data_IF_707190786736
#
_entry.id   IF_707190786736
#
_cell.length_a   1.000
_cell.length_b   1.000
_cell.length_c   1.000
_cell.angle_alpha   90.00
_cell.angle_beta   90.00
_cell.angle_gamma   90.00
#
_symmetry.space_group_name_H-M   'P 1'
#
loop_
_entity.id
_entity.type
_entity.pdbx_description
1 polymer ?
#
# COMPACT_ATOMS: atom_id res chain seq x y z
N UNK A 1 -24.88 -26.54 -5.92
CA UNK A 1 -24.89 -25.22 -5.64
C UNK A 1 -26.02 -24.40 -6.68
N UNK A 2 -26.71 -23.66 -6.30
CA UNK A 2 -27.75 -23.33 -6.75
C UNK A 2 -26.74 -21.70 -6.90
N UNK A 3 -26.29 -21.37 -7.87
CA UNK A 3 -26.37 -19.36 -8.26
C UNK A 3 -27.66 -18.72 -7.69
N UNK A 4 -27.59 -18.03 -6.68
CA UNK A 4 -28.50 -17.13 -6.44
C UNK A 4 -28.32 -16.08 -7.27
N UNK A 5 -29.37 -15.18 -7.81
CA UNK A 5 -29.42 -14.30 -8.60
C UNK A 5 -29.66 -12.83 -7.52
N UNK A 6 -29.28 -11.81 -6.68
CA UNK A 6 -29.36 -10.61 -5.84
C UNK A 6 -29.90 -10.30 -6.23
N UNK A 7 -31.52 -10.18 -5.72
CA UNK A 7 -32.51 -8.82 -6.62
C UNK A 7 -33.51 -9.07 -5.08
N UNK A 8 -33.62 -7.91 -4.23
CA UNK A 8 -33.43 -6.54 -4.70
C UNK A 8 -33.72 -5.90 -2.98
N UNK A 9 -32.43 -5.15 -2.79
CA UNK A 9 -32.75 -3.83 -2.25
C UNK A 9 -32.41 -3.30 -4.00
N UNK A 10 -33.31 -1.76 -3.57
CA UNK A 10 -32.69 -1.32 -5.00
C UNK A 10 -31.63 -0.37 -4.74
N UNK A 11 -30.59 -1.32 -4.76
CA UNK A 11 -28.98 -0.99 -5.13
C UNK A 11 -29.10 -0.18 -6.55
N UNK A 12 -28.60 0.85 -7.05
CA UNK A 12 -28.38 0.95 -8.46
C UNK A 12 -27.73 -0.24 -8.47
N UNK A 13 -28.27 -0.81 -10.16
CA UNK A 13 -27.08 -1.66 -10.38
C UNK A 13 -25.65 -1.75 -10.59
N UNK A 14 -25.16 -0.38 -10.64
CA UNK A 14 -23.69 -0.27 -10.11
C UNK A 14 -23.96 -0.71 -8.92
N UNK A 15 -23.88 -0.35 -7.76
CA UNK A 15 -23.60 -0.11 -6.45
C UNK A 15 -23.38 -1.68 -6.26
N UNK A 16 -24.43 -2.77 -7.22
CA UNK A 16 -24.47 -4.00 -6.35
C UNK A 16 -23.35 -4.51 -6.92
N UNK A 17 -22.91 -4.24 -8.33
CA UNK A 17 -21.51 -5.16 -9.04
C UNK A 17 -20.18 -4.68 -8.47
N UNK A 18 -20.84 -3.35 -8.45
CA UNK A 18 -19.09 -2.60 -7.02
C UNK A 18 -18.60 -3.76 -6.02
N UNK A 19 -19.59 -3.93 -5.40
CA UNK A 19 -19.69 -5.29 -4.14
C UNK A 19 -19.12 -6.65 -4.51
N UNK A 20 -19.97 -7.24 -5.57
CA UNK A 20 -19.45 -8.20 -5.97
C UNK A 20 -18.47 -8.48 -6.58
N UNK A 21 -17.52 -7.55 -6.81
CA UNK A 21 -16.20 -7.07 -6.98
C UNK A 21 -15.24 -7.21 -5.45
N UNK A 22 -15.59 -6.16 -5.09
CA UNK A 22 -15.04 -6.40 -3.68
C UNK A 22 -14.91 -7.70 -2.68
N UNK A 23 -16.28 -8.38 -2.84
CA UNK A 23 -16.40 -9.86 -1.86
C UNK A 23 -16.21 -10.94 -2.44
N UNK A 24 -15.93 -10.86 -3.57
CA UNK A 24 -15.68 -12.57 -4.67
C UNK A 24 -14.02 -12.72 -4.70
N UNK A 25 -13.20 -11.35 -4.25
CA UNK A 25 -11.69 -11.40 -4.54
C UNK A 25 -10.83 -11.83 -2.93
N UNK A 26 -10.38 -12.87 -2.35
CA UNK A 26 -9.39 -13.08 -1.40
C UNK A 26 -8.18 -12.71 -1.94
N UNK A 27 -7.69 -11.77 -1.75
CA UNK A 27 -6.18 -11.56 -2.12
C UNK A 27 -5.38 -11.64 -1.31
N UNK A 28 -4.95 -12.67 -0.69
CA UNK A 28 -3.65 -13.04 -0.52
C UNK A 28 -1.83 -11.37 -0.22
N UNK A 29 -1.89 -10.31 -1.07
CA UNK A 29 -0.72 -9.77 -1.27
C UNK A 29 -1.50 -8.51 -1.59
N UNK A 30 -0.29 -7.27 -1.26
CA UNK A 30 -0.30 -5.91 -0.82
C UNK A 30 -0.82 -5.27 -2.07
N UNK A 31 -0.44 -5.75 -3.53
CA UNK A 31 -0.53 -5.46 -4.59
C UNK A 31 -1.29 -6.39 -6.11
N UNK A 32 -2.30 -6.97 -5.15
CA UNK A 32 -3.54 -7.73 -5.78
C UNK A 32 -4.05 -7.10 -7.28
N UNK A 33 -3.91 -7.00 -8.19
CA UNK A 33 -3.91 -6.45 -9.50
C UNK A 33 -5.31 -7.48 -10.11
N UNK A 34 -5.42 -8.33 -9.91
CA UNK A 34 -6.79 -9.17 -10.14
C UNK A 34 -8.04 -8.34 -9.42
N UNK A 35 -7.97 -7.54 -8.66
CA UNK A 35 -9.21 -6.62 -7.76
C UNK A 35 -9.38 -5.57 -8.67
N UNK A 36 -8.53 -4.89 -8.96
CA UNK A 36 -8.16 -3.73 -9.84
C UNK A 36 -8.73 -3.85 -10.91
N UNK A 37 -8.21 -4.90 -12.34
CA UNK A 37 -8.63 -5.21 -13.19
C UNK A 37 -10.40 -5.55 -13.35
N UNK A 38 -11.04 -6.39 -12.81
CA UNK A 38 -12.39 -6.36 -12.40
C UNK A 38 -13.46 -4.86 -12.07
N UNK A 39 -12.45 -4.14 -11.04
CA UNK A 39 -12.71 -2.62 -11.29
C UNK A 39 -12.94 -1.99 -12.33
N UNK A 40 -11.64 -2.10 -12.61
CA UNK A 40 -11.44 -1.35 -14.18
C UNK A 40 -12.49 -2.10 -15.30
N UNK A 41 -12.29 -3.18 -15.36
CA UNK A 41 -12.93 -3.78 -16.79
C UNK A 41 -14.88 -3.39 -16.40
N UNK A 42 -15.57 -3.04 -15.05
CA UNK A 42 -16.59 -2.79 -14.33
C UNK A 42 -16.44 -1.40 -14.95
N UNK A 43 -15.24 -0.22 -15.11
CA UNK A 43 -15.75 0.92 -15.86
C UNK A 43 -15.72 1.04 -16.78
N UNK A 44 -14.98 -0.18 -17.73
CA UNK A 44 -15.05 -0.27 -19.39
C UNK A 44 -16.36 -0.34 -19.60
N UNK A 45 -17.48 -1.61 -18.49
CA UNK A 45 -18.84 -1.88 -18.88
C UNK A 45 -19.74 -0.38 -18.83
N UNK A 46 -19.37 0.63 -17.63
CA UNK A 46 -20.30 1.54 -17.47
C UNK A 46 -20.17 2.81 -18.85
N UNK A 47 -18.33 3.12 -19.24
CA UNK A 47 -18.79 3.56 -20.27
C UNK A 47 -19.43 3.37 -21.75
N UNK A 48 -18.97 1.90 -21.83
CA UNK A 48 -19.71 1.29 -22.85
C UNK A 48 -21.11 1.65 -23.31
N UNK A 49 -21.42 1.34 -21.62
CA UNK A 49 -23.62 1.80 -21.10
C UNK A 49 -24.09 3.22 -21.74
N UNK A 50 -23.23 4.29 -21.45
CA UNK A 50 -23.26 5.51 -21.78
C UNK A 50 -22.38 5.94 -22.88
N UNK A 51 -22.23 4.66 -23.95
CA UNK A 51 -21.38 5.01 -25.56
C UNK A 51 -20.47 6.36 -25.16
N UNK A 52 -19.48 6.43 -24.26
CA UNK A 52 -18.59 7.16 -24.08
C UNK A 52 -17.22 6.38 -24.06
N UNK A 53 -16.37 7.25 -25.06
CA UNK A 53 -15.23 6.57 -25.54
C UNK A 53 -13.92 6.69 -24.16
N UNK A 54 -13.42 5.30 -24.22
CA UNK A 54 -12.42 4.90 -23.12
C UNK A 54 -11.41 4.03 -23.53
N UNK A 55 -10.64 5.05 -24.65
CA UNK A 55 -9.21 4.58 -25.49
C UNK A 55 -8.32 3.80 -24.42
N UNK A 56 -8.08 4.74 -23.71
CA UNK A 56 -6.97 4.36 -22.93
C UNK A 56 -7.06 3.12 -22.24
N UNK A 57 -8.57 3.50 -20.76
CA UNK A 57 -8.64 2.50 -20.30
C UNK A 57 -9.06 1.05 -21.22
N UNK A 58 -9.35 0.94 -22.00
CA UNK A 58 -9.35 -0.14 -23.09
C UNK A 58 -7.95 -0.43 -23.12
N UNK A 59 -7.30 0.22 -23.85
CA UNK A 59 -5.77 -0.61 -24.25
C UNK A 59 -4.97 -0.72 -22.69
N UNK A 60 -4.83 -0.45 -21.81
CA UNK A 60 -4.69 -0.90 -20.78
C UNK A 60 -5.34 -2.41 -20.04
N UNK A 61 -6.37 -2.53 -20.25
CA UNK A 61 -7.06 -3.72 -19.99
C UNK A 61 -7.33 -4.89 -21.31
N UNK A 62 -6.89 -4.33 -22.71
CA UNK A 62 -6.61 -5.43 -23.46
C UNK A 62 -4.93 -5.31 -23.57
N UNK A 63 -4.11 -5.08 -23.08
CA UNK A 63 -3.02 -4.98 -22.66
C UNK A 63 -2.21 -4.76 -24.16
N UNK A 64 -2.49 -3.48 -24.78
CA UNK A 64 -2.10 -2.92 -26.17
C UNK A 64 -1.25 -1.66 -25.85
N UNK A 65 -1.41 -1.56 -24.82
CA UNK A 65 -0.82 -0.18 -24.34
C UNK A 65 0.70 -0.48 -24.89
N UNK A 66 1.69 0.50 -25.24
CA UNK A 66 2.73 0.88 -25.74
C UNK A 66 3.74 0.91 -24.40
N UNK A 67 5.21 0.46 -24.24
CA UNK A 67 5.66 0.52 -22.81
C UNK A 67 6.26 1.37 -22.63
N UNK A 68 6.21 1.68 -20.97
CA UNK A 68 6.10 2.67 -20.69
C UNK A 68 7.55 3.10 -20.25
N UNK A 69 8.01 4.55 -20.56
CA UNK A 69 9.38 4.93 -20.21
C UNK A 69 9.45 5.21 -18.98
N UNK A 70 9.78 4.40 -17.81
CA UNK A 70 10.10 4.39 -16.57
C UNK A 70 11.14 5.84 -16.62
N UNK A 71 12.34 5.58 -17.05
CA UNK A 71 12.81 6.57 -16.67
C UNK A 71 12.82 8.34 -17.25
N UNK A 72 11.86 8.21 -18.09
CA UNK A 72 11.21 9.71 -18.68
C UNK A 72 10.31 10.16 -17.22
N UNK A 73 9.50 8.91 -16.68
CA UNK A 73 8.29 9.19 -15.75
C UNK A 73 9.20 9.53 -14.47
N UNK A 74 10.60 9.06 -14.25
CA UNK A 74 11.40 9.09 -13.35
C UNK A 74 12.09 10.43 -12.87
N UNK A 75 12.55 11.19 -14.45
CA UNK A 75 13.18 12.15 -14.79
C UNK A 75 12.55 13.29 -14.31
N UNK A 76 11.08 13.13 -15.11
CA UNK A 76 10.11 14.20 -14.49
C UNK A 76 8.89 14.49 -13.49
N UNK A 77 9.64 13.50 -11.96
CA UNK A 77 9.18 13.38 -10.98
C UNK A 77 10.03 14.04 -9.98
N UNK A 78 11.64 13.68 -10.45
CA UNK A 78 12.44 14.08 -9.72
C UNK A 78 12.37 15.72 -10.22
N UNK A 79 12.24 16.17 -11.05
CA UNK A 79 12.69 17.42 -11.32
C UNK A 79 11.19 18.06 -10.99
N UNK A 80 10.22 18.04 -10.61
CA UNK A 80 8.75 18.40 -10.32
C UNK A 80 9.21 18.92 -9.11
N UNK A 81 9.92 17.64 -7.80
CA UNK A 81 9.96 17.76 -6.66
C UNK A 81 11.25 18.67 -6.37
N UNK A 82 12.32 19.28 -7.11
CA UNK A 82 13.74 19.61 -7.07
C UNK A 82 13.43 21.53 -7.72
N UNK A 83 12.44 21.30 -7.78
CA UNK A 83 11.94 22.53 -8.79
C UNK A 83 13.42 23.19 -9.50
N UNK A 84 13.36 21.97 -10.52
CA UNK A 84 14.69 22.03 -11.50
C UNK A 84 14.41 22.32 -12.99
N UNK A 85 14.55 23.29 -13.68
CA UNK A 85 14.95 23.43 -15.07
C UNK A 85 14.90 22.37 -15.60
N UNK A 86 14.62 22.32 -17.10
CA UNK A 86 14.67 21.27 -17.67
C UNK A 86 16.15 20.97 -18.01
N UNK A 87 17.23 22.34 -18.16
CA UNK A 87 18.42 21.85 -18.18
C UNK A 87 19.14 21.50 -17.24
N UNK A 88 18.90 21.02 -16.10
CA UNK A 88 19.76 20.66 -14.74
C UNK A 88 19.67 18.79 -15.43
N UNK A 89 21.09 18.34 -15.67
CA UNK A 89 21.59 17.21 -15.86
C UNK A 89 20.59 16.05 -14.45
N UNK A 90 19.75 15.26 -14.51
CA UNK A 90 19.73 14.38 -13.59
C UNK A 90 20.30 13.28 -13.85
N UNK A 91 20.76 12.30 -12.86
CA UNK A 91 21.70 10.94 -13.73
C UNK A 91 20.40 10.03 -13.97
N UNK A 92 20.42 9.08 -14.93
CA UNK A 92 19.48 7.99 -15.60
C UNK A 92 19.08 7.43 -14.22
N UNK A 93 18.32 6.65 -13.81
CA UNK A 93 18.01 5.08 -12.72
C UNK A 93 19.41 4.52 -12.91
N UNK A 94 19.64 3.64 -14.03
CA UNK A 94 20.92 2.74 -14.04
C UNK A 94 22.42 3.38 -14.34
N UNK A 95 22.10 5.13 -14.26
CA UNK A 95 23.57 5.79 -14.01
C UNK A 95 24.04 5.78 -12.60
N UNK A 96 23.02 5.61 -11.55
CA UNK A 96 23.23 5.77 -10.01
C UNK A 96 23.36 4.54 -9.62
N UNK A 97 24.10 4.66 -8.78
CA UNK A 97 24.43 3.08 -7.91
C UNK A 97 23.36 2.72 -6.81
N UNK A 98 22.94 1.32 -7.35
CA UNK A 98 21.72 0.76 -6.71
C UNK A 98 21.48 1.08 -5.61
N UNK A 99 22.03 1.39 -4.25
CA UNK A 99 21.79 1.67 -3.44
C UNK A 99 20.75 3.22 -3.43
N UNK A 100 21.58 4.30 -4.18
CA UNK A 100 21.10 5.62 -4.35
C UNK A 100 20.09 5.37 -5.16
N UNK A 101 19.31 4.86 -6.63
CA UNK A 101 18.72 4.37 -7.22
C UNK A 101 17.47 4.04 -6.22
N UNK A 102 17.66 2.94 -4.82
CA UNK A 102 16.64 2.32 -4.06
C UNK A 102 16.00 3.37 -3.44
N UNK A 103 17.20 3.84 -2.90
CA UNK A 103 16.82 4.88 -1.90
C UNK A 103 15.83 6.46 -2.69
N UNK A 104 15.96 6.56 -3.81
CA UNK A 104 14.86 7.65 -4.32
C UNK A 104 13.78 7.35 -4.87
N UNK A 105 13.58 5.76 -5.29
CA UNK A 105 12.47 4.81 -5.00
C UNK A 105 11.64 5.54 -3.66
N UNK A 106 12.58 4.81 -2.50
CA UNK A 106 11.30 4.66 -1.40
C UNK A 106 11.00 6.25 -1.02
N UNK A 107 12.05 7.11 -1.31
CA UNK A 107 11.48 8.33 -0.73
C UNK A 107 10.57 9.37 -1.54
N UNK A 108 10.68 8.91 -2.86
CA UNK A 108 10.04 10.18 -4.10
C UNK A 108 8.86 9.22 -4.70
N UNK A 109 8.94 8.10 -4.67
CA UNK A 109 8.18 7.27 -5.83
C UNK A 109 6.98 6.69 -4.65
N UNK A 110 5.33 6.45 -5.24
CA UNK A 110 4.93 5.52 -4.46
C UNK A 110 5.53 4.10 -4.11
N UNK A 111 4.93 3.19 -3.11
CA UNK A 111 5.39 2.14 -2.81
C UNK A 111 5.53 1.13 -3.76
N UNK A 112 4.38 0.92 -4.31
CA UNK A 112 4.78 -0.13 -6.00
C UNK A 112 5.68 0.35 -6.69
N UNK A 113 6.17 1.46 -7.03
CA UNK A 113 7.27 1.66 -7.40
C UNK A 113 8.26 0.98 -7.18
N UNK A 114 9.06 1.08 -5.40
CA UNK A 114 10.20 0.52 -5.37
C UNK A 114 9.88 -0.72 -5.28
N UNK A 115 8.98 -1.63 -5.11
CA UNK A 115 8.62 -3.31 -4.58
C UNK A 115 8.67 -3.77 -6.17
N UNK A 116 8.01 -3.31 -7.58
CA UNK A 116 7.50 -3.85 -8.38
C UNK A 116 9.13 -3.77 -9.35
N UNK A 117 9.85 -2.49 -9.02
CA UNK A 117 10.86 -1.94 -9.62
C UNK A 117 12.06 -2.06 -9.10
N UNK A 118 12.81 -3.21 -8.67
CA UNK A 118 13.50 -2.83 -7.25
C UNK A 118 15.14 -2.70 -7.93
N UNK A 119 15.38 -2.85 -9.64
CA UNK A 119 16.48 -2.61 -10.75
C UNK A 119 15.76 -1.52 -11.73
N UNK A 120 16.68 -0.71 -11.89
CA UNK A 120 16.32 0.07 -13.07
C UNK A 120 16.01 -0.70 -14.41
N UNK A 121 14.50 -0.34 -14.74
CA UNK A 121 14.18 -1.09 -15.95
C UNK A 121 13.74 0.36 -16.40
N UNK A 122 13.89 0.26 -17.99
CA UNK A 122 13.60 1.87 -18.97
C UNK A 122 12.25 1.20 -19.76
N UNK A 123 12.13 0.61 -19.76
CA UNK A 123 10.78 -0.26 -20.38
C UNK A 123 9.74 -0.67 -19.99
N UNK A 124 8.95 -0.36 -19.32
CA UNK A 124 7.78 -0.95 -18.47
C UNK A 124 7.03 -2.06 -19.29
N UNK A 125 6.91 -3.36 -18.76
CA UNK A 125 5.21 -3.61 -19.73
C UNK A 125 3.66 -3.11 -18.93
N UNK A 126 3.11 -2.91 -19.59
CA UNK A 126 1.94 -2.39 -19.19
C UNK A 126 0.72 -2.96 -18.48
N UNK A 127 1.24 -4.10 -19.58
CA UNK A 127 0.56 -5.47 -18.98
C UNK A 127 0.46 -6.16 -17.55
N UNK A 128 1.89 -5.70 -17.00
CA UNK A 128 2.48 -6.73 -15.68
C UNK A 128 1.98 -6.15 -14.83
N UNK A 129 1.45 -5.16 -14.56
CA UNK A 129 0.64 -4.61 -13.45
C UNK A 129 -0.72 -3.59 -13.50
N UNK A 130 -1.56 -3.37 -13.35
CA UNK A 130 -2.21 -2.37 -13.75
C UNK A 130 -1.98 -1.24 -12.63
N UNK A 131 -1.67 -1.11 -11.59
CA UNK A 131 -1.57 -0.50 -10.30
C UNK A 131 -0.15 0.16 -10.80
N UNK A 132 0.81 0.02 -10.82
CA UNK A 132 2.26 0.34 -11.71
C UNK A 132 1.99 1.18 -12.77
N UNK A 133 1.26 0.55 -13.45
CA UNK A 133 0.69 1.27 -15.22
C UNK A 133 -0.26 2.94 -15.03
N UNK A 134 -1.18 2.32 -13.62
CA UNK A 134 -2.04 3.55 -13.39
C UNK A 134 -1.10 4.53 -12.55
N UNK A 135 0.01 4.25 -12.16
CA UNK A 135 0.49 5.38 -11.06
C UNK A 135 1.93 6.15 -11.90
N UNK A 136 1.96 5.78 -13.23
CA UNK A 136 2.97 6.02 -14.00
C UNK A 136 2.35 7.33 -14.98
N UNK A 137 0.66 7.22 -14.67
CA UNK A 137 0.31 9.02 -15.35
C UNK A 137 -0.64 8.09 -16.06
N UNK A 138 -1.22 6.92 -16.15
CA UNK A 138 -2.41 6.42 -17.34
C UNK A 138 -3.67 6.69 -16.07
N UNK A 139 -3.57 7.09 -15.66
CA UNK A 139 -5.09 7.59 -14.15
C UNK A 139 -4.88 8.97 -15.08
N UNK A 140 -4.37 9.95 -14.73
CA UNK A 140 -5.04 11.41 -15.87
C UNK A 140 -5.83 11.27 -17.28
N UNK A 141 -5.02 10.15 -18.03
CA UNK A 141 -5.93 10.02 -19.49
C UNK A 141 -7.10 9.52 -18.72
N UNK A 142 -7.09 8.22 -18.16
CA UNK A 142 -8.68 7.58 -17.65
C UNK A 142 -9.25 8.34 -17.13
N UNK A 143 -8.99 9.46 -16.25
CA UNK A 143 -9.76 10.44 -15.81
C UNK A 143 -10.43 11.54 -16.44
N UNK A 144 -9.91 12.12 -17.62
CA UNK A 144 -9.94 12.45 -18.94
C UNK A 144 -11.22 12.08 -19.96
N UNK A 145 -10.96 11.01 -20.35
CA UNK A 145 -12.03 9.98 -20.73
C UNK A 145 -13.38 9.71 -19.76
N UNK A 146 -13.80 9.97 -18.50
CA UNK A 146 -14.36 9.69 -17.45
C UNK A 146 -14.82 10.56 -17.78
N UNK A 147 -14.26 12.20 -17.45
CA UNK A 147 -15.00 13.41 -17.46
C UNK A 147 -16.31 13.72 -17.95
N UNK A 148 -16.48 13.19 -19.25
CA UNK A 148 -17.94 13.49 -19.64
C UNK A 148 -19.23 12.18 -19.24
N UNK A 149 -18.72 10.93 -18.50
CA UNK A 149 -19.85 9.78 -17.94
C UNK A 149 -21.15 10.98 -16.94
N UNK A 150 -21.87 10.01 -16.95
CA UNK A 150 -22.87 10.45 -15.77
C UNK A 150 -21.91 10.58 -14.32
N UNK A 151 -22.59 11.60 -13.61
CA UNK A 151 -22.44 11.52 -12.04
C UNK A 151 -22.33 10.36 -11.76
N UNK A 152 -22.87 9.50 -11.38
CA UNK A 152 -22.69 7.94 -11.01
C UNK A 152 -21.82 7.16 -11.42
N UNK A 153 -21.26 7.91 -12.77
CA UNK A 153 -20.29 7.09 -13.21
C UNK A 153 -19.07 7.56 -12.54
N UNK A 154 -18.75 8.77 -12.47
CA UNK A 154 -17.99 9.93 -12.41
C UNK A 154 -17.69 9.60 -11.07
N UNK A 155 -18.51 8.99 -10.29
CA UNK A 155 -18.59 8.77 -8.84
C UNK A 155 -18.03 7.36 -8.43
N UNK A 156 -18.31 6.17 -9.20
CA UNK A 156 -17.88 4.83 -8.95
C UNK A 156 -16.18 5.15 -9.57
N UNK A 157 -15.78 5.81 -10.29
CA UNK A 157 -14.97 6.03 -11.08
C UNK A 157 -13.60 6.73 -9.47
N UNK A 158 -13.74 7.98 -8.58
CA UNK A 158 -13.63 8.01 -7.76
C UNK A 158 -13.30 6.98 -6.97
N UNK A 159 -14.31 6.08 -6.65
CA UNK A 159 -14.03 5.20 -5.48
C UNK A 159 -12.95 4.10 -6.09
N UNK A 160 -12.86 3.43 -7.60
CA UNK A 160 -11.94 2.75 -8.44
C UNK A 160 -10.72 3.69 -8.30
N UNK A 161 -10.85 5.07 -8.34
CA UNK A 161 -9.30 5.89 -8.36
C UNK A 161 -8.86 5.77 -6.67
N UNK A 162 -9.08 5.71 -6.09
CA UNK A 162 -9.41 5.68 -4.78
C UNK A 162 -8.40 5.04 -4.12
N UNK A 163 -9.34 3.50 -4.22
CA UNK A 163 -8.52 1.93 -4.18
C UNK A 163 -7.59 1.97 -4.74
N UNK A 164 -7.49 1.75 -6.13
CA UNK A 164 -6.03 1.86 -6.40
C UNK A 164 -5.16 2.88 -5.86
N UNK A 165 -5.26 3.89 -5.71
CA UNK A 165 -4.49 4.91 -5.07
C UNK A 165 -3.87 4.48 -3.75
N UNK A 166 -4.44 3.98 -2.90
CA UNK A 166 -4.66 3.67 -1.50
C UNK A 166 -3.55 2.29 -1.70
N UNK A 167 -3.49 1.09 -2.79
CA UNK A 167 -2.75 0.08 -2.84
C UNK A 167 -1.56 0.76 -3.29
N UNK A 168 -1.42 1.94 -4.33
CA UNK A 168 -0.01 2.19 -5.29
C UNK A 168 1.15 2.50 -3.89
N UNK A 169 0.34 3.41 -2.99
CA UNK A 169 1.27 4.19 -1.72
C UNK A 169 0.84 3.38 -0.32
N UNK A 170 -0.41 2.27 -0.21
CA UNK A 170 0.26 2.12 0.85
C UNK A 170 -0.20 2.34 2.17
N UNK A 171 -0.46 3.81 2.51
CA UNK A 171 -0.77 4.52 3.48
C UNK A 171 -2.07 4.33 4.11
N UNK A 172 -2.14 4.39 5.84
CA UNK A 172 -3.27 3.82 6.39
C UNK A 172 -4.39 4.60 6.15
N UNK A 173 -4.12 6.15 6.28
CA UNK A 173 -4.65 7.50 6.35
C UNK A 173 -5.50 7.21 5.19
N UNK A 174 -4.80 7.56 3.85
CA UNK A 174 -5.88 7.21 2.34
C UNK A 174 -6.61 5.77 2.56
N UNK A 175 -6.55 4.55 3.16
CA UNK A 175 -7.58 3.79 3.53
C UNK A 175 -8.83 4.42 4.47
N UNK A 176 -8.30 5.33 5.25
CA UNK A 176 -9.46 5.71 5.92
C UNK A 176 -10.66 6.62 4.90
N UNK A 177 -9.95 7.08 4.22
CA UNK A 177 -10.01 8.46 3.54
C UNK A 177 -11.51 7.64 2.56
N UNK A 178 -10.72 6.36 1.75
CA UNK A 178 -11.29 5.58 0.83
C UNK A 178 -12.62 4.92 1.35
N UNK A 179 -12.87 4.11 2.64
CA UNK A 179 -13.22 3.53 3.43
C UNK A 179 -14.81 4.76 3.85
N UNK A 180 -14.38 6.08 3.98
CA UNK A 180 -15.61 7.25 4.59
C UNK A 180 -15.96 7.43 3.08
N UNK A 181 -15.78 7.72 1.56
CA UNK A 181 -16.06 7.78 0.69
C UNK A 181 -17.02 6.49 -0.28
N UNK A 182 -16.62 5.45 0.04
CA UNK A 182 -17.03 4.08 0.40
C UNK A 182 -18.35 3.80 0.67
N UNK A 183 -18.22 3.93 2.25
CA UNK A 183 -19.36 4.12 2.86
C UNK A 183 -20.46 4.95 2.77
N UNK A 184 -20.09 5.98 2.39
CA UNK A 184 -21.25 7.21 1.80
C UNK A 184 -21.48 6.94 0.58
N UNK A 185 -21.06 6.57 -0.40
CA UNK A 185 -21.64 6.15 -1.57
C UNK A 185 -22.56 4.82 -1.39
N UNK A 186 -22.47 3.81 -0.67
CA UNK A 186 -23.55 2.97 -0.21
C UNK A 186 -24.50 3.62 0.83
N UNK A 187 -24.32 4.32 1.58
CA UNK A 187 -25.37 5.10 2.65
C UNK A 187 -26.19 6.50 1.45
N UNK A 188 -26.21 6.64 0.62
CA UNK A 188 -27.08 7.85 -0.18
C UNK A 188 -28.59 7.37 -0.44
N UNK A 189 -29.04 6.68 0.80
CA UNK A 189 -30.32 6.38 0.33
C UNK A 189 -31.28 6.73 1.17
N UNK A 190 -32.12 7.03 1.04
CA UNK A 190 -33.95 7.48 2.37
C UNK A 190 -34.45 5.31 2.41
N UNK A 191 -33.75 4.63 3.39
CA UNK A 191 -34.59 3.69 3.43
C UNK A 191 -36.30 4.03 3.79
N UNK A 192 -36.87 2.84 3.25
CA UNK A 192 -38.43 3.61 3.45
C UNK A 192 -38.94 2.81 4.20
N UNK A 193 -39.57 3.68 4.99
CA UNK A 193 -40.10 3.11 6.39
C UNK A 193 -41.33 2.68 6.53
N UNK A 194 -41.14 1.29 5.47
CA UNK A 194 -42.87 0.52 5.43
C UNK A 194 -42.66 -0.88 5.88
N UNK A 195 -43.02 -1.24 7.09
CA UNK A 195 -42.78 -1.94 7.99
C UNK A 195 -43.09 -3.46 6.97
N UNK A 196 -44.27 -3.24 6.33
CA UNK A 196 -44.91 -4.47 5.56
C UNK A 196 -44.04 -4.96 4.30
N UNK A 197 -42.73 -3.66 4.02
CA UNK A 197 -41.82 -4.11 2.91
C UNK A 197 -40.80 -4.96 4.05
N UNK A 198 -40.76 -5.01 4.99
CA UNK A 198 -39.50 -5.19 5.59
C UNK A 198 -39.90 -7.01 5.97
N UNK A 199 -40.84 -6.97 6.19
CA UNK A 199 -41.28 -9.14 6.21
C UNK A 199 -41.04 -9.69 5.37
N UNK A 200 -41.40 -9.65 4.55
CA UNK A 200 -40.76 -10.67 3.04
C UNK A 200 -39.80 -10.33 2.71
N UNK A 201 -38.84 -9.05 2.67
CA UNK A 201 -37.66 -8.78 2.17
C UNK A 201 -36.36 -8.99 3.30
N UNK A 202 -36.80 -9.38 4.28
CA UNK A 202 -36.12 -9.51 5.58
C UNK A 202 -34.57 -10.72 5.24
N UNK A 203 -35.03 -12.05 4.57
CA UNK A 203 -34.49 -12.43 4.66
C UNK A 203 -33.31 -12.39 3.11
N UNK A 204 -33.48 -11.34 2.40
CA UNK A 204 -33.12 -10.94 1.01
C UNK A 204 -31.88 -9.86 1.29
N UNK A 205 -32.61 -8.89 2.58
CA UNK A 205 -31.54 -8.11 2.88
C UNK A 205 -30.65 -8.53 4.00
N UNK A 206 -31.22 -9.11 4.65
CA UNK A 206 -30.01 -9.95 6.20
C UNK A 206 -28.81 -10.72 4.85
N UNK A 207 -29.03 -11.24 3.73
CA UNK A 207 -27.92 -12.15 3.38
C UNK A 207 -27.15 -10.72 2.67
N UNK A 208 -27.73 -9.34 2.06
CA UNK A 208 -26.94 -8.37 1.48
C UNK A 208 -26.38 -7.16 2.78
N UNK A 209 -26.71 -7.00 3.85
CA UNK A 209 -26.38 -6.51 4.98
C UNK A 209 -25.30 -7.41 5.47
N UNK A 210 -25.18 -8.48 5.39
CA UNK A 210 -23.91 -9.91 5.93
C UNK A 210 -23.39 -9.93 4.88
N UNK A 211 -23.15 -9.23 3.45
CA UNK A 211 -22.23 -9.18 2.50
C UNK A 211 -21.47 -7.58 2.98
N UNK A 212 -22.24 -6.89 2.95
CA UNK A 212 -21.94 -5.06 3.22
C UNK A 212 -20.76 -5.41 4.51
N UNK A 213 -21.29 -5.94 5.33
CA UNK A 213 -20.34 -6.23 6.62
C UNK A 213 -19.61 -7.33 6.62
N UNK A 214 -19.66 -8.43 5.51
CA UNK A 214 -18.31 -8.94 5.41
C UNK A 214 -17.47 -8.02 4.78
N UNK A 215 -17.70 -7.30 3.48
CA UNK A 215 -17.03 -6.60 2.79
C UNK A 215 -16.01 -5.75 3.35
N UNK A 216 -17.07 -4.58 4.72
CA UNK A 216 -16.49 -3.75 5.03
C UNK A 216 -15.75 -4.32 6.46
N UNK A 217 -15.63 -5.14 6.74
CA UNK A 217 -14.86 -6.22 7.57
C UNK A 217 -13.50 -6.42 6.57
N UNK A 218 -13.79 -6.89 5.82
CA UNK A 218 -12.27 -7.67 5.13
C UNK A 218 -11.56 -6.00 4.69
N UNK A 219 -11.93 -5.34 4.39
CA UNK A 219 -11.26 -3.93 4.40
C UNK A 219 -10.94 -3.34 5.04
N UNK A 220 -11.47 -3.56 6.36
CA UNK A 220 -10.85 -3.07 8.15
C UNK A 220 -10.13 -3.82 8.78
N UNK A 221 -9.87 -5.31 8.21
CA UNK A 221 -8.82 -5.97 8.37
C UNK A 221 -7.50 -5.59 7.57
N UNK A 222 -7.91 -5.63 6.77
CA UNK A 222 -6.90 -4.80 5.19
C UNK A 222 -6.33 -3.58 5.70
N UNK A 223 -6.96 -2.55 6.31
CA UNK A 223 -6.41 -1.08 6.76
C UNK A 223 -5.96 -1.67 8.36
N UNK A 224 -6.03 -2.37 9.09
CA UNK A 224 -5.45 -2.85 10.44
C UNK A 224 -4.14 -3.03 10.19
N UNK A 225 -4.21 -3.91 9.26
CA UNK A 225 -2.57 -4.65 8.56
C UNK A 225 -2.30 -4.02 8.37
N UNK A 226 -2.03 -2.96 7.22
CA UNK A 226 -1.76 -1.84 6.94
C UNK A 226 -1.49 -1.04 7.96
N UNK A 227 -2.22 -0.77 9.39
CA UNK A 227 -1.82 0.30 10.27
C UNK A 227 -0.63 -0.11 11.19
N UNK A 228 -0.67 -2.06 11.18
CA UNK A 228 0.05 -2.61 12.05
C UNK A 228 1.69 -2.28 11.34
N UNK A 229 2.04 -2.57 10.39
CA UNK A 229 2.72 -2.34 9.43
C UNK A 229 3.40 -0.75 9.43
N UNK A 230 2.76 -0.40 10.05
CA UNK A 230 3.19 0.98 9.84
C UNK A 230 3.54 1.50 11.79
N UNK A 231 2.59 0.82 12.47
CA UNK A 231 3.63 0.59 13.73
C UNK A 231 4.75 0.13 14.09
N UNK A 232 5.12 -0.35 13.08
CA UNK A 232 6.57 -1.57 13.29
C UNK A 232 7.57 -0.59 13.57
N UNK A 233 8.20 -0.67 14.52
CA UNK A 233 9.81 0.11 15.17
C UNK A 233 10.79 -0.10 14.24
N UNK A 234 11.26 0.75 14.01
CA UNK A 234 13.12 0.19 13.48
C UNK A 234 14.15 1.01 14.34
N UNK A 235 15.17 0.21 14.31
CA UNK A 235 16.29 0.53 15.34
C UNK A 235 17.21 -0.40 14.55
N UNK A 236 18.61 0.45 14.81
CA UNK A 236 20.01 0.31 14.15
C UNK A 236 20.40 -0.98 15.29
N UNK A 237 21.63 -1.59 14.75
CA UNK A 237 21.88 -2.61 15.81
C UNK A 237 22.61 -1.86 16.99
N UNK A 238 23.80 -0.90 16.16
CA UNK A 238 24.39 -0.67 17.02
C UNK A 238 23.84 0.14 18.11
N UNK A 239 22.22 1.04 18.04
CA UNK A 239 21.73 1.61 18.75
C UNK A 239 21.00 0.60 20.25
N UNK A 240 20.63 -0.78 19.44
CA UNK A 240 20.23 -1.76 20.68
C UNK A 240 20.73 -2.41 20.67
N UNK A 241 22.34 -2.55 20.83
CA UNK A 241 23.32 -2.64 21.85
C UNK A 241 23.77 -1.50 22.61
N UNK A 242 23.81 -0.38 22.43
CA UNK A 242 23.64 0.60 23.71
C UNK A 242 22.73 0.63 23.98
N UNK A 243 21.58 0.57 23.76
CA UNK A 243 20.08 -0.16 24.83
C UNK A 243 20.60 -0.53 25.90
N UNK A 244 20.91 -1.81 25.35
CA UNK A 244 20.97 -3.34 26.36
C UNK A 244 22.37 -2.95 26.62
N UNK A 245 23.12 -2.26 26.42
CA UNK A 245 24.36 -2.60 27.37
C UNK A 245 24.14 -1.03 28.59
N UNK A 246 23.46 0.23 28.40
CA UNK A 246 23.01 0.99 29.21
C UNK A 246 22.38 0.53 30.62
N UNK A 247 21.69 -1.06 30.33
CA UNK A 247 20.94 -1.29 31.05
C UNK A 247 22.20 -2.54 31.76
N UNK A 248 22.80 -3.19 31.29
CA UNK A 248 23.92 -4.11 31.74
C UNK A 248 24.92 -2.85 32.40
N UNK A 249 25.12 -1.96 32.12
CA UNK A 249 26.34 -1.09 32.89
C UNK A 249 26.27 0.05 33.86
N UNK A 250 24.57 0.16 33.35
CA UNK A 250 24.12 1.46 34.56
C UNK A 250 24.54 2.53 34.11
N UNK A 251 25.09 2.79 33.15
CA UNK A 251 25.88 4.35 32.79
C UNK A 251 25.70 4.44 31.03
N UNK A 252 25.69 5.81 31.01
CA UNK A 252 25.47 5.97 29.54
C UNK A 252 26.56 5.76 28.59
N UNK A 253 27.27 5.79 28.47
CA UNK A 253 28.74 6.10 27.75
C UNK A 253 29.18 4.72 27.83
N UNK A 254 28.57 3.60 26.79
CA UNK A 254 28.72 2.44 26.67
C UNK A 254 29.11 2.01 25.10
N UNK A 255 30.09 3.06 24.31
CA UNK A 255 30.19 3.26 22.96
C UNK A 255 31.15 2.12 22.01
N UNK A 256 31.87 1.64 23.17
CA UNK A 256 33.42 0.91 22.84
C UNK A 256 32.27 -0.32 23.32
N UNK A 257 31.68 -0.89 23.98
CA UNK A 257 31.16 -2.12 24.42
C UNK A 257 30.05 -2.50 23.47
N UNK A 258 29.53 -1.51 23.23
CA UNK A 258 28.07 -1.17 22.26
C UNK A 258 28.68 -1.78 20.45
N UNK A 259 30.39 -1.61 20.42
CA UNK A 259 30.67 -1.85 19.04
C UNK A 259 31.02 -3.25 19.32
N UNK A 260 31.56 -3.70 20.32
CA UNK A 260 31.95 -4.91 20.47
C UNK A 260 30.55 -6.11 20.24
N UNK A 261 29.84 -5.67 20.91
CA UNK A 261 28.22 -6.39 20.99
C UNK A 261 27.55 -6.39 19.78
N UNK A 262 27.50 -5.21 18.72
CA UNK A 262 27.27 -5.02 17.43
C UNK A 262 27.94 -6.11 16.83
N UNK A 263 29.39 -6.42 16.52
CA UNK A 263 30.09 -7.02 15.60
C UNK A 263 29.83 -8.28 16.40
N UNK A 264 29.41 -8.48 17.69
CA UNK A 264 29.71 -10.11 17.99
C UNK A 264 28.24 -10.70 17.18
N UNK A 265 27.09 -9.89 17.60
CA UNK A 265 25.47 -10.19 17.58
C UNK A 265 25.44 -10.20 15.71
N UNK A 266 26.13 -9.06 14.72
CA UNK A 266 25.94 -9.42 13.25
C UNK A 266 27.14 -10.70 12.96
N UNK A 267 28.00 -11.16 13.68
CA UNK A 267 29.16 -12.11 13.24
C UNK A 267 27.96 -13.72 13.12
N UNK A 268 27.16 -12.88 14.33
CA UNK A 268 26.86 -14.58 14.74
C UNK A 268 25.32 -14.80 13.78
N UNK A 269 24.93 -13.68 13.43
CA UNK A 269 23.65 -13.77 12.55
C UNK A 269 23.79 -12.72 11.17
N UNK A 270 24.99 -13.54 10.38
CA UNK A 270 25.02 -12.71 9.01
C UNK A 270 23.55 -13.00 8.20
N UNK A 271 22.56 -13.72 8.21
CA UNK A 271 21.68 -13.97 7.47
C UNK A 271 20.25 -12.72 7.94
N UNK A 272 20.54 -12.12 8.89
CA UNK A 272 19.69 -11.03 9.42
C UNK A 272 18.84 -10.52 8.76
N UNK A 273 17.94 -10.44 8.19
CA UNK A 273 17.07 -9.64 7.53
C UNK A 273 17.12 -8.17 7.85
N UNK A 274 17.81 -7.33 6.84
CA UNK A 274 17.10 -5.79 6.68
C UNK A 274 16.14 -5.06 6.72
N UNK A 275 15.69 -4.66 8.01
CA UNK A 275 13.99 -4.26 7.44
C UNK A 275 13.87 -2.94 6.66
N UNK A 276 14.81 -1.88 6.72
CA UNK A 276 15.13 -0.54 5.97
C UNK A 276 16.69 -0.03 6.30
N UNK A 277 16.92 0.75 5.28
CA UNK A 277 18.06 1.74 5.36
C UNK A 277 17.78 3.16 5.70
N UNK A 278 18.01 3.64 6.42
CA UNK A 278 17.91 5.02 6.88
C UNK A 278 19.01 6.38 6.39
N UNK A 279 18.37 7.33 6.48
CA UNK A 279 19.47 8.81 6.15
C UNK A 279 20.92 8.35 6.34
N UNK A 280 22.01 8.74 5.48
CA UNK A 280 23.20 8.26 5.92
C UNK A 280 23.81 6.69 5.73
N UNK A 281 22.61 6.09 4.92
CA UNK A 281 23.41 4.35 5.06
C UNK A 281 23.20 3.55 6.08
N UNK A 282 22.72 4.27 7.05
CA UNK A 282 22.55 3.16 8.16
C UNK A 282 21.34 2.36 8.12
N UNK A 283 21.49 0.95 8.70
CA UNK A 283 20.84 -0.25 8.33
C UNK A 283 20.39 -0.20 9.51
N UNK A 284 18.81 -0.19 9.59
CA UNK A 284 17.58 -0.75 10.52
C UNK A 284 16.93 -1.95 10.26
N UNK A 285 16.91 -2.44 11.46
CA UNK A 285 15.95 -3.96 11.85
C UNK A 285 14.74 -3.49 12.44
N UNK A 286 14.06 -4.61 12.09
CA UNK A 286 12.51 -4.21 13.07
C UNK A 286 13.11 -4.93 14.29
N UNK A 287 12.26 -4.08 15.11
CA UNK A 287 12.38 -4.19 16.50
C UNK A 287 12.22 -5.22 17.00
N UNK A 288 11.17 -6.24 16.64
CA UNK A 288 10.82 -7.41 17.18
C UNK A 288 11.78 -8.44 16.48
N UNK A 289 12.40 -8.30 15.10
CA UNK A 289 13.44 -9.36 14.56
C UNK A 289 14.15 -9.02 15.54
N UNK A 290 14.87 -7.74 16.14
CA UNK A 290 16.40 -7.92 16.87
C UNK A 290 16.07 -8.45 18.07
N UNK A 291 15.19 -7.96 18.82
CA UNK A 291 14.96 -8.61 20.57
C UNK A 291 15.19 -10.24 20.37
N UNK A 292 14.73 -11.05 19.83
CA UNK A 292 15.17 -12.58 19.74
C UNK A 292 16.52 -12.56 19.22
N UNK A 293 17.21 -12.01 18.23
CA UNK A 293 18.66 -11.64 18.17
C UNK A 293 19.20 -11.45 19.59
N UNK A 294 19.10 -10.75 20.37
CA UNK A 294 19.67 -10.08 21.63
C UNK A 294 19.49 -11.23 22.86
N UNK A 295 18.17 -11.86 22.59
CA UNK A 295 17.93 -12.72 23.68
C UNK A 295 18.64 -14.07 23.16
N UNK A 296 19.13 -14.79 22.29
CA UNK A 296 20.19 -15.69 21.81
C UNK A 296 21.29 -15.15 22.58
N UNK A 297 21.66 -14.16 22.33
CA UNK A 297 23.19 -14.45 23.15
C UNK A 297 23.48 -14.05 25.01
N UNK A 298 23.30 -15.24 24.91
CA UNK A 298 23.70 -15.80 26.63
C UNK A 298 24.99 -14.91 27.35
N UNK A 299 25.86 -14.21 26.36
CA UNK A 299 26.73 -13.41 27.10
C UNK A 299 25.84 -11.91 27.69
N UNK A 300 24.93 -11.62 27.10
CA UNK A 300 24.15 -10.30 27.66
C UNK A 300 24.32 -10.50 29.16
N UNK A 301 23.61 -11.20 29.78
CA UNK A 301 23.42 -11.32 31.26
C UNK A 301 22.42 -10.75 31.54
N UNK A 302 21.25 -10.39 30.87
CA UNK A 302 19.85 -9.87 30.77
C UNK A 302 18.80 -11.16 30.83
N UNK A 303 17.67 -10.69 31.39
CA UNK A 303 16.48 -11.59 31.35
C UNK A 303 15.58 -10.79 30.16
N UNK A 304 14.99 -11.90 29.32
CA UNK A 304 14.30 -11.86 28.01
C UNK A 304 13.18 -10.59 28.06
N UNK A 305 12.89 -10.72 29.01
CA UNK A 305 11.88 -9.00 29.47
C UNK A 305 12.36 -7.50 29.77
N UNK A 306 14.16 -7.27 30.12
CA UNK A 306 14.93 -6.64 30.11
C UNK A 306 15.52 -6.12 28.65
N UNK A 307 15.64 -7.32 28.14
CA UNK A 307 16.12 -7.04 26.81
C UNK A 307 15.23 -5.94 25.78
N UNK A 308 13.76 -7.01 25.73
CA UNK A 308 12.95 -6.45 25.04
C UNK A 308 12.64 -4.59 25.42
N UNK A 309 12.30 -4.76 27.01
CA UNK A 309 12.31 -3.16 27.90
C UNK A 309 13.14 -2.27 27.17
N UNK A 310 14.34 -2.77 27.35
CA UNK A 310 15.14 -1.80 26.72
C UNK A 310 15.62 -0.76 25.35
N UNK A 311 15.31 -2.17 24.19
CA UNK A 311 15.06 -2.52 22.99
C UNK A 311 14.19 -1.11 22.58
N UNK A 312 12.76 -1.46 22.72
CA UNK A 312 11.78 -1.04 22.35
C UNK A 312 10.96 0.30 22.52
N UNK A 313 11.67 1.24 23.43
CA UNK A 313 11.79 2.39 23.39
C UNK A 313 12.70 2.98 22.46
N UNK A 314 13.56 2.64 21.99
CA UNK A 314 14.86 3.29 21.47
C UNK A 314 14.39 3.13 19.88
N UNK A 315 13.42 2.11 19.78
CA UNK A 315 13.21 1.80 18.22
C UNK A 315 12.44 3.50 17.86
N UNK A 316 12.35 3.81 16.83
CA UNK A 316 11.43 4.48 15.89
C UNK A 316 10.94 4.32 14.88
N UNK A 317 9.45 5.13 14.87
CA UNK A 317 8.87 4.76 13.75
C UNK A 317 9.37 4.78 12.60
N UNK A 318 9.08 4.30 11.00
CA UNK A 318 9.52 4.54 9.99
C UNK A 318 9.57 6.08 9.25
N UNK A 319 8.29 6.82 9.60
CA UNK A 319 8.12 8.59 9.29
C UNK A 319 9.57 9.17 10.08
N UNK A 320 10.34 8.05 11.12
CA UNK A 320 11.20 9.96 11.84
C UNK A 320 12.51 9.11 11.63
N UNK A 321 12.48 7.99 10.33
CA UNK A 321 13.68 7.49 10.33
C UNK A 321 13.64 7.78 8.50
N UNK A 322 12.40 8.24 7.92
CA UNK A 322 12.36 9.01 6.48
C UNK A 322 12.30 10.09 6.38
N UNK A 323 11.78 10.95 7.74
CA UNK A 323 11.52 12.62 7.38
C UNK A 323 12.89 12.87 7.74
#
# INVERSE_FOLDING_TARGET
MMTMKIETIELTVPQRRLMEIFARLSGDCDFDDKRVRHLLEYMRELLDQEKVQAKTLGEMLDGTLPPIDFYGYYDATMRDLYECDSDCYSPAPDELPEADYQDSLIQYFPKIISELLPKPEKWIDPAKNLILTWEMGYDRYIHDEVWHASEETRRIFRIVSDYIEVHAYGWPFMMEHFLSDWTKYLLTREWPDNETFYQQKWQTEKALRESYQNVNTHLVEENQVLKESFKEKFITLTDAARAVLRVVYQQDNVDKEADALRKRISRNNPDMPIALTGKQGRTFYSVETLIPVFIADRQIGLTEGQIATAIRPAGKSREKLEG
#
